data_IF_357114089151
#
_entry.id   IF_357114089151
#
_cell.length_a   1.000
_cell.length_b   1.000
_cell.length_c   1.000
_cell.angle_alpha   90.00
_cell.angle_beta   90.00
_cell.angle_gamma   90.00
#
_symmetry.space_group_name_H-M   'P 1'
#
loop_
_entity.id
_entity.type
_entity.pdbx_description
1 polymer ?
#
# COMPACT_ATOMS: atom_id res chain seq x y z
N UNK A 1 23.47 -24.17 15.10
CA UNK A 1 24.48 -23.37 13.95
C UNK A 1 24.68 -24.18 12.99
N UNK A 2 24.65 -25.40 12.15
CA UNK A 2 24.95 -25.94 11.63
C UNK A 2 23.81 -25.95 10.36
N UNK A 3 22.43 -26.27 10.94
CA UNK A 3 20.98 -26.17 9.69
C UNK A 3 21.11 -24.74 9.52
N UNK A 4 21.51 -23.96 9.82
CA UNK A 4 21.54 -22.35 9.07
C UNK A 4 22.23 -21.77 8.13
N UNK A 5 23.69 -22.58 8.30
CA UNK A 5 24.84 -22.32 7.31
C UNK A 5 24.10 -23.57 5.95
N UNK A 6 23.54 -24.21 6.84
CA UNK A 6 23.35 -25.75 5.61
C UNK A 6 22.31 -24.65 4.42
N UNK A 7 21.19 -23.94 5.25
CA UNK A 7 19.81 -23.32 4.33
C UNK A 7 20.74 -22.24 3.78
N UNK A 8 21.62 -21.33 4.42
CA UNK A 8 21.89 -19.90 3.62
C UNK A 8 22.91 -20.88 2.36
N UNK A 9 23.70 -21.88 2.68
CA UNK A 9 24.17 -22.25 0.89
C UNK A 9 23.31 -22.68 0.01
N UNK A 10 21.60 -23.12 0.67
CA UNK A 10 20.96 -23.30 -0.36
C UNK A 10 20.21 -22.46 -0.58
N UNK A 11 19.73 -21.10 -0.17
CA UNK A 11 19.49 -19.97 -0.41
C UNK A 11 20.82 -19.40 -1.63
N UNK A 12 22.17 -19.61 -0.89
CA UNK A 12 23.12 -18.87 -2.15
C UNK A 12 23.31 -19.49 -3.26
N UNK A 13 22.95 -20.84 -3.09
CA UNK A 13 23.36 -21.61 -4.54
C UNK A 13 22.32 -21.26 -5.19
N UNK A 14 20.99 -21.24 -4.98
CA UNK A 14 19.78 -21.38 -5.96
C UNK A 14 19.84 -19.78 -6.43
N UNK A 15 20.15 -18.41 -5.68
CA UNK A 15 20.43 -17.52 -5.70
C UNK A 15 21.33 -17.33 -7.02
N UNK A 16 22.66 -18.25 -6.57
CA UNK A 16 23.60 -17.97 -7.49
C UNK A 16 23.54 -18.97 -8.59
N UNK A 17 22.79 -20.12 -8.88
CA UNK A 17 22.13 -20.93 -9.89
C UNK A 17 21.28 -20.12 -10.90
N UNK A 18 20.22 -18.99 -10.39
CA UNK A 18 19.62 -18.62 -10.70
C UNK A 18 20.09 -17.42 -11.71
N UNK A 19 21.06 -16.79 -10.65
CA UNK A 19 22.01 -15.71 -11.01
C UNK A 19 22.75 -15.93 -12.23
N UNK A 20 23.22 -17.54 -11.94
CA UNK A 20 24.38 -17.89 -12.81
C UNK A 20 23.32 -18.68 -14.40
N UNK A 21 22.64 -19.06 -14.30
CA UNK A 21 21.72 -19.67 -15.28
C UNK A 21 21.05 -18.70 -16.30
N UNK A 22 21.32 -17.34 -15.35
CA UNK A 22 20.68 -15.68 -16.15
C UNK A 22 21.63 -15.29 -16.98
N UNK A 23 22.77 -15.17 -16.75
CA UNK A 23 24.01 -14.96 -17.21
C UNK A 23 24.39 -15.89 -18.45
N UNK A 24 24.17 -16.98 -18.63
CA UNK A 24 24.34 -17.80 -19.82
C UNK A 24 23.39 -17.16 -20.81
N UNK A 25 21.99 -16.42 -20.31
CA UNK A 25 21.10 -16.96 -21.42
C UNK A 25 20.89 -14.82 -22.00
N UNK A 26 21.65 -14.00 -21.58
CA UNK A 26 21.82 -12.60 -21.95
C UNK A 26 22.45 -12.15 -23.13
N UNK A 27 23.15 -13.06 -23.87
CA UNK A 27 23.09 -12.68 -25.49
C UNK A 27 22.29 -13.18 -26.07
N UNK A 28 21.36 -11.87 -26.24
CA UNK A 28 20.12 -11.69 -27.56
C UNK A 28 19.22 -10.25 -27.36
N UNK A 29 19.55 -10.03 -28.76
CA UNK A 29 18.86 -8.56 -29.18
C UNK A 29 17.86 -8.46 -28.57
N UNK A 30 17.08 -6.97 -27.95
CA UNK A 30 16.44 -6.42 -27.67
C UNK A 30 15.56 -5.90 -29.51
N UNK A 31 14.36 -6.56 -28.85
CA UNK A 31 13.68 -6.03 -30.05
C UNK A 31 12.53 -5.54 -29.56
N UNK A 32 12.83 -4.44 -29.95
CA UNK A 32 11.44 -3.50 -29.31
C UNK A 32 9.94 -3.64 -30.82
N UNK A 33 8.88 -4.25 -30.56
CA UNK A 33 8.09 -4.39 -30.94
C UNK A 33 7.22 -3.20 -31.07
N UNK A 34 6.64 -2.95 -32.42
CA UNK A 34 5.95 -1.46 -32.49
C UNK A 34 4.77 -1.40 -31.91
N UNK A 35 4.31 -0.74 -31.24
CA UNK A 35 3.24 -0.86 -30.00
C UNK A 35 1.87 -0.29 -30.76
N UNK A 36 1.38 -0.45 -32.23
CA UNK A 36 0.10 0.22 -32.47
C UNK A 36 -1.38 -0.87 -33.59
N UNK A 37 -0.90 -2.39 -33.09
CA UNK A 37 -1.63 -2.69 -33.25
C UNK A 37 -3.03 -3.77 -32.27
N UNK A 38 -2.61 -3.54 -31.42
CA UNK A 38 -3.60 -4.12 -30.58
C UNK A 38 -4.60 -3.44 -29.48
N UNK A 39 -5.40 -2.71 -30.61
CA UNK A 39 -6.42 -1.80 -30.38
C UNK A 39 -7.96 -2.43 -31.06
N UNK A 40 -8.01 -3.64 -30.90
CA UNK A 40 -9.34 -4.37 -30.83
C UNK A 40 -9.39 -5.72 -30.43
N UNK A 41 -10.36 -6.21 -29.18
CA UNK A 41 -10.97 -6.90 -29.05
C UNK A 41 -11.91 -7.10 -27.56
N UNK A 42 -12.93 -6.33 -27.68
CA UNK A 42 -13.99 -6.94 -26.45
C UNK A 42 -13.73 -8.58 -25.80
N UNK A 43 -12.74 -8.90 -25.94
CA UNK A 43 -13.04 -10.58 -25.63
C UNK A 43 -11.88 -10.38 -23.85
N UNK A 44 -11.61 -9.50 -23.33
CA UNK A 44 -10.68 -8.88 -22.24
C UNK A 44 -11.42 -9.09 -21.00
N UNK A 45 -12.89 -8.74 -21.04
CA UNK A 45 -14.28 -8.41 -19.76
C UNK A 45 -14.45 -9.53 -18.78
N UNK A 46 -13.74 -10.97 -18.91
CA UNK A 46 -14.32 -11.89 -18.23
C UNK A 46 -13.44 -12.85 -17.69
N UNK A 47 -11.88 -12.70 -17.50
CA UNK A 47 -10.87 -12.75 -16.94
C UNK A 47 -11.11 -12.84 -15.65
N UNK A 48 -11.27 -13.65 -14.54
CA UNK A 48 -11.09 -13.67 -12.99
C UNK A 48 -9.87 -12.56 -12.20
N UNK A 49 -9.80 -11.57 -12.03
CA UNK A 49 -8.83 -10.73 -11.09
C UNK A 49 -7.70 -11.93 -10.34
N UNK A 50 -6.92 -11.73 -11.21
CA UNK A 50 -5.39 -12.54 -10.60
C UNK A 50 -4.85 -11.53 -9.38
N UNK A 51 -4.51 -11.54 -7.87
CA UNK A 51 -4.29 -10.51 -7.15
C UNK A 51 -2.55 -10.69 -7.30
N UNK A 52 -1.63 -9.47 -6.34
CA UNK A 52 -0.48 -9.69 -6.60
C UNK A 52 -0.34 -10.79 -5.65
N UNK A 53 1.13 -11.35 -5.50
CA UNK A 53 2.19 -12.16 -4.64
C UNK A 53 2.17 -10.88 -3.17
N UNK A 54 2.37 -11.91 -2.57
CA UNK A 54 2.30 -11.17 -1.20
C UNK A 54 1.03 -10.71 -0.63
N UNK A 55 -0.06 -11.26 -1.26
CA UNK A 55 -1.41 -11.00 -0.72
C UNK A 55 -1.75 -11.36 0.63
N UNK A 56 -1.30 -12.91 0.86
CA UNK A 56 -1.41 -13.58 1.94
C UNK A 56 -0.69 -12.96 3.50
N UNK A 57 -1.10 -13.68 4.38
CA UNK A 57 -0.58 -13.24 5.67
C UNK A 57 1.27 -13.88 6.19
N UNK A 58 2.01 -13.26 6.05
CA UNK A 58 3.40 -13.38 6.09
C UNK A 58 3.74 -13.91 7.98
N UNK A 59 2.74 -13.66 9.26
CA UNK A 59 3.08 -13.77 10.36
C UNK A 59 2.93 -15.08 10.47
N UNK A 60 3.15 -16.03 9.98
CA UNK A 60 2.63 -17.71 10.26
C UNK A 60 4.32 -18.32 10.49
N UNK A 61 3.71 -18.91 11.57
CA UNK A 61 5.31 -20.07 11.41
C UNK A 61 5.62 -20.79 10.05
N UNK A 62 6.56 -20.81 9.82
CA UNK A 62 7.23 -21.15 8.89
C UNK A 62 8.42 -21.91 8.42
N UNK A 63 8.91 -22.66 7.77
CA UNK A 63 10.19 -23.41 7.61
C UNK A 63 11.70 -21.73 7.38
N UNK A 64 11.64 -21.25 8.42
CA UNK A 64 12.77 -20.07 8.58
C UNK A 64 12.63 -19.06 9.69
N UNK A 65 10.81 -18.96 9.85
CA UNK A 65 10.37 -18.24 11.09
C UNK A 65 10.06 -19.35 12.42
N UNK A 66 11.18 -19.96 13.07
CA UNK A 66 11.13 -20.57 14.07
C UNK A 66 11.85 -19.83 14.98
N UNK A 67 12.29 -18.74 15.23
CA UNK A 67 12.85 -17.56 15.67
C UNK A 67 11.58 -16.65 16.67
N UNK A 68 10.40 -17.36 17.13
CA UNK A 68 9.16 -16.55 17.56
C UNK A 68 9.83 -15.14 18.38
N UNK A 69 11.10 -14.70 18.49
CA UNK A 69 11.55 -13.93 19.18
C UNK A 69 12.24 -12.48 18.63
N UNK A 70 11.75 -12.32 17.51
CA UNK A 70 11.98 -11.04 16.22
C UNK A 70 10.96 -10.13 16.16
N UNK A 71 10.90 -8.85 16.81
CA UNK A 71 10.24 -8.43 16.16
C UNK A 71 9.11 -8.56 14.98
N UNK A 72 8.03 -8.05 15.05
CA UNK A 72 6.82 -8.47 13.77
C UNK A 72 5.76 -7.44 13.88
N UNK A 73 5.26 -6.90 12.66
CA UNK A 73 4.10 -6.23 12.26
C UNK A 73 3.31 -6.79 10.94
N UNK A 74 2.43 -6.70 10.73
CA UNK A 74 2.22 -6.77 9.16
C UNK A 74 0.62 -5.73 9.94
N UNK A 75 0.46 -4.93 8.52
CA UNK A 75 -0.62 -3.69 8.32
C UNK A 75 -0.81 -3.69 6.79
N UNK A 76 -2.41 -3.14 7.04
CA UNK A 76 -2.85 -3.30 5.42
C UNK A 76 -3.95 -2.01 5.43
N UNK A 77 -3.55 -1.32 4.70
CA UNK A 77 -3.90 0.44 4.37
C UNK A 77 -5.05 0.07 3.07
N UNK A 78 -6.02 0.80 3.66
CA UNK A 78 -7.50 0.63 2.54
C UNK A 78 -7.81 1.75 2.28
N UNK A 79 -8.03 2.73 1.22
CA UNK A 79 -8.39 3.92 0.56
C UNK A 79 -9.63 3.49 0.38
N UNK A 80 -10.61 4.40 0.49
CA UNK A 80 -11.75 4.46 -0.28
C UNK A 80 -12.12 6.00 -0.19
N UNK A 81 -12.41 5.82 -2.10
CA UNK A 81 -12.62 7.57 -2.59
C UNK A 81 -14.02 7.54 -3.13
N UNK A 82 -14.81 8.64 -2.36
CA UNK A 82 -16.05 8.84 -2.63
C UNK A 82 -15.92 10.09 -3.40
N UNK A 83 -17.20 9.78 -4.45
CA UNK A 83 -16.70 11.20 -5.51
C UNK A 83 -17.77 12.61 -4.86
N UNK A 84 -18.19 12.34 -3.33
CA UNK A 84 -18.97 13.30 -2.95
C UNK A 84 -18.79 13.61 -1.41
N UNK A 85 -18.13 12.94 -0.71
CA UNK A 85 -17.99 12.93 0.45
C UNK A 85 -16.70 12.95 0.96
N UNK A 86 -15.48 12.95 -0.03
CA UNK A 86 -14.04 12.78 0.30
C UNK A 86 -13.16 11.45 0.51
N UNK A 87 -12.52 11.19 1.01
CA UNK A 87 -11.67 9.98 0.85
C UNK A 87 -11.60 9.84 2.45
N UNK A 88 -11.42 8.36 2.34
CA UNK A 88 -11.52 7.23 3.92
C UNK A 88 -10.47 6.22 4.23
N UNK A 89 -9.88 5.68 4.95
CA UNK A 89 -9.08 4.73 5.11
C UNK A 89 -9.42 3.91 5.69
N UNK A 90 -9.56 2.91 5.59
CA UNK A 90 -9.11 1.55 7.11
C UNK A 90 -7.88 1.34 7.00
N UNK A 91 -7.06 1.35 8.46
CA UNK A 91 -5.67 0.61 8.24
C UNK A 91 -6.15 -0.59 9.92
N UNK A 92 -5.49 -2.08 9.18
CA UNK A 92 -5.80 -2.66 9.91
C UNK A 92 -4.18 -3.08 10.41
N UNK A 93 -3.91 -3.46 11.58
CA UNK A 93 -2.34 -4.29 11.78
C UNK A 93 -2.55 -5.05 12.76
N UNK A 94 -1.80 -6.20 13.22
CA UNK A 94 -0.77 -6.86 13.93
C UNK A 94 0.22 -6.90 14.14
N UNK A 95 0.88 -6.80 15.96
CA UNK A 95 2.03 -7.01 16.20
C UNK A 95 2.11 -8.11 17.23
N UNK A 96 3.00 -8.80 16.51
CA UNK A 96 4.17 -9.77 17.79
C UNK A 96 2.79 -10.74 18.32
N UNK A 97 2.36 -11.38 17.16
CA UNK A 97 1.51 -12.22 17.75
C UNK A 97 1.64 -13.25 18.32
N UNK A 98 3.49 -13.87 18.19
CA UNK A 98 3.67 -15.34 18.58
C UNK A 98 4.62 -14.74 20.14
N UNK A 99 5.36 -13.94 19.89
CA UNK A 99 5.96 -13.29 21.77
C UNK A 99 5.03 -12.78 22.52
N UNK A 100 4.95 -13.29 23.34
CA UNK A 100 3.77 -13.51 24.43
C UNK A 100 3.90 -12.17 25.24
N UNK A 101 5.40 -11.77 25.77
CA UNK A 101 5.88 -10.96 26.56
C UNK A 101 6.16 -9.69 25.88
N UNK A 102 6.17 -9.48 24.01
CA UNK A 102 6.08 -8.54 24.07
C UNK A 102 4.96 -7.25 24.59
N UNK A 103 6.15 -5.87 24.62
CA UNK A 103 5.09 -4.73 25.05
C UNK A 103 4.53 -4.10 23.43
N UNK A 104 4.91 -4.25 22.47
CA UNK A 104 4.68 -3.78 21.09
C UNK A 104 3.39 -4.78 20.63
N UNK A 105 2.77 -5.89 20.93
CA UNK A 105 1.68 -7.19 21.28
C UNK A 105 0.46 -6.23 21.06
N UNK A 106 -0.39 -6.88 20.07
CA UNK A 106 -1.81 -6.12 19.83
C UNK A 106 -2.39 -6.30 18.04
N UNK A 107 -3.29 -6.02 18.10
CA UNK A 107 -4.00 -6.11 17.04
C UNK A 107 -5.28 -5.09 16.95
N UNK A 108 -5.19 -4.50 15.98
CA UNK A 108 -6.28 -3.39 16.07
C UNK A 108 -6.73 -2.74 14.67
N UNK A 109 -8.00 -1.82 14.44
CA UNK A 109 -8.30 -1.07 13.52
C UNK A 109 -8.44 0.68 13.51
N UNK A 110 -8.02 1.16 13.15
CA UNK A 110 -7.97 2.53 12.77
C UNK A 110 -8.81 2.85 11.58
N UNK A 111 -9.75 4.36 12.20
CA UNK A 111 -10.27 4.61 10.72
C UNK A 111 -10.26 6.12 10.32
N UNK A 112 -9.85 6.51 9.34
CA UNK A 112 -9.31 7.65 9.30
C UNK A 112 -10.35 8.75 7.96
N UNK A 113 -11.06 10.04 8.84
CA UNK A 113 -12.21 10.30 8.27
C UNK A 113 -12.02 11.99 7.89
N UNK A 114 -12.44 12.38 6.88
CA UNK A 114 -12.64 13.95 7.26
C UNK A 114 -12.67 14.83 8.31
N UNK A 115 -13.67 13.92 9.31
CA UNK A 115 -13.89 14.68 10.90
C UNK A 115 -12.97 14.14 12.07
N UNK A 116 -12.16 13.40 11.83
CA UNK A 116 -11.37 12.77 12.79
C UNK A 116 -10.96 10.97 12.75
N UNK A 117 -10.03 10.91 12.81
CA UNK A 117 -9.51 9.63 13.21
C UNK A 117 -10.16 8.21 14.53
N UNK A 118 -10.33 7.43 14.22
CA UNK A 118 -11.22 6.52 15.47
C UNK A 118 -10.32 4.98 15.42
N UNK A 119 -10.45 4.53 16.49
CA UNK A 119 -9.21 3.63 16.79
C UNK A 119 -9.78 2.83 17.71
N UNK A 120 -9.63 0.83 17.77
CA UNK A 120 -9.72 0.13 18.20
C UNK A 120 -8.87 -0.88 18.33
N UNK A 121 -8.00 -1.10 19.45
CA UNK A 121 -6.50 -2.22 19.89
C UNK A 121 -6.87 -2.88 20.89
N UNK A 122 -6.58 -4.24 20.91
CA UNK A 122 -6.42 -5.49 21.71
C UNK A 122 -5.21 -5.81 21.60
N UNK A 123 -4.64 -6.27 23.82
CA UNK A 123 -3.38 -7.15 23.65
C UNK A 123 -3.63 -8.35 23.44
N UNK A 124 -4.74 -8.96 23.12
CA UNK A 124 -5.36 -10.62 23.21
C UNK A 124 -5.42 -10.63 21.73
N UNK A 125 -4.46 -11.22 20.80
CA UNK A 125 -4.51 -11.51 19.38
C UNK A 125 -4.94 -13.01 19.33
N UNK A 126 -5.80 -13.70 20.33
CA UNK A 126 -6.11 -15.15 20.20
C UNK A 126 -6.87 -15.07 19.32
N UNK A 127 -7.77 -14.19 19.24
CA UNK A 127 -9.01 -13.86 18.07
C UNK A 127 -8.40 -14.20 16.62
N UNK A 128 -7.48 -13.59 16.39
CA UNK A 128 -6.73 -12.96 15.23
C UNK A 128 -6.79 -14.06 13.96
N UNK A 129 -7.17 -14.23 12.96
CA UNK A 129 -7.19 -15.08 12.29
C UNK A 129 -6.95 -14.45 10.52
N UNK A 130 -5.57 -15.56 9.98
CA UNK A 130 -5.36 -14.95 8.49
C UNK A 130 -4.70 -15.99 7.73
N UNK A 131 -5.10 -15.90 6.45
CA UNK A 131 -4.99 -17.04 5.51
C UNK A 131 -3.22 -16.52 4.68
N UNK A 132 -3.08 -17.54 4.75
CA UNK A 132 -0.98 -17.50 4.40
C UNK A 132 -0.76 -17.33 3.22
N UNK A 133 -2.49 -17.66 2.01
CA UNK A 133 -1.95 -17.62 0.63
C UNK A 133 -3.01 -16.82 -0.41
N UNK A 134 -3.80 -15.43 0.52
CA UNK A 134 -4.75 -14.85 0.09
C UNK A 134 -5.30 -13.63 1.05
N UNK A 135 -5.50 -12.33 0.29
CA UNK A 135 -6.09 -11.59 1.25
C UNK A 135 -7.16 -12.05 1.94
N UNK A 136 -7.40 -12.68 3.50
CA UNK A 136 -8.21 -12.71 3.87
C UNK A 136 -7.41 -12.85 5.97
N UNK A 137 -7.89 -11.37 6.61
CA UNK A 137 -7.41 -11.09 7.74
C UNK A 137 -8.97 -10.66 8.65
N UNK A 138 -8.98 -11.27 9.77
CA UNK A 138 -10.43 -11.32 10.44
C UNK A 138 -10.01 -11.35 12.52
N UNK A 139 -10.51 -10.82 12.96
CA UNK A 139 -10.17 -10.43 14.69
C UNK A 139 -11.66 -10.23 15.32
N UNK A 140 -12.01 -10.23 15.92
CA UNK A 140 -13.10 -10.61 17.02
C UNK A 140 -12.84 -9.84 18.57
N UNK A 141 -13.13 -8.14 18.67
CA UNK A 141 -13.01 -7.49 19.68
C UNK A 141 -13.89 -8.84 21.40
N UNK A 142 -15.08 -9.09 20.32
CA UNK A 142 -15.97 -9.75 22.09
C UNK A 142 -15.36 -10.77 22.69
N UNK A 143 -14.21 -11.25 22.10
CA UNK A 143 -13.78 -12.57 22.89
C UNK A 143 -12.65 -11.91 24.24
N UNK A 144 -13.11 -11.89 25.15
CA UNK A 144 -11.57 -11.39 26.28
C UNK A 144 -11.88 -12.94 27.00
N UNK A 145 -10.62 -13.28 27.33
CA UNK A 145 -10.86 -14.25 28.67
C UNK A 145 -11.34 -14.14 29.89
N UNK A 146 -11.77 -15.58 30.37
CA UNK A 146 -13.05 -15.42 31.49
C UNK A 146 -13.50 -14.55 32.23
N UNK A 147 -14.93 -14.21 31.74
CA UNK A 147 -15.58 -13.42 32.30
C UNK A 147 -17.39 -13.83 32.64
N UNK A 148 -17.70 -14.10 33.37
CA UNK A 148 -18.10 -14.96 34.05
C UNK A 148 -19.74 -13.39 33.83
N UNK A 149 -20.82 -14.22 33.50
CA UNK A 149 -22.15 -13.67 33.65
C UNK A 149 -23.01 -11.95 33.38
N UNK A 150 -23.36 -12.20 32.40
CA UNK A 150 -24.51 -11.14 31.98
C UNK A 150 -24.48 -9.64 31.72
N UNK A 151 -24.24 -9.20 30.30
CA UNK A 151 -24.33 -8.40 29.72
C UNK A 151 -24.93 -8.87 28.23
N UNK A 152 -25.83 -8.93 27.41
CA UNK A 152 -25.96 -9.63 26.48
C UNK A 152 -26.20 -8.05 25.85
N UNK A 153 -25.18 -7.29 25.37
CA UNK A 153 -25.76 -6.37 24.55
C UNK A 153 -25.27 -6.74 23.20
N UNK A 154 -26.23 -6.70 21.78
CA UNK A 154 -26.22 -7.54 20.83
C UNK A 154 -25.23 -7.25 19.17
N UNK A 155 -24.03 -6.30 19.91
CA UNK A 155 -23.56 -5.98 18.86
C UNK A 155 -21.88 -6.43 19.09
N UNK A 156 -21.25 -7.21 18.43
CA UNK A 156 -19.96 -7.60 18.16
C UNK A 156 -19.06 -6.78 17.57
N UNK A 157 -18.18 -6.19 18.04
CA UNK A 157 -16.93 -5.61 17.36
C UNK A 157 -15.85 -5.90 17.02
N UNK A 158 -15.70 -6.31 15.80
CA UNK A 158 -14.69 -7.06 15.13
C UNK A 158 -14.36 -5.93 13.53
N UNK A 159 -13.67 -6.78 13.24
CA UNK A 159 -13.12 -6.30 11.60
C UNK A 159 -13.05 -7.88 11.01
N UNK A 160 -13.28 -7.30 9.30
CA UNK A 160 -12.72 -8.64 8.29
C UNK A 160 -12.65 -7.55 7.01
N UNK A 161 -11.54 -7.81 6.42
CA UNK A 161 -11.15 -7.87 4.92
C UNK A 161 -10.12 -9.39 4.13
N UNK A 162 -11.03 -9.77 3.29
CA UNK A 162 -10.89 -10.28 2.43
C UNK A 162 -10.68 -9.43 0.42
N UNK A 163 -10.22 -10.78 -0.60
CA UNK A 163 -10.61 -10.50 -1.43
C UNK A 163 -11.72 -9.82 -2.27
N UNK A 164 -13.29 -10.01 -1.71
CA UNK A 164 -14.10 -9.56 -2.03
C UNK A 164 -15.35 -8.84 -1.16
N UNK A 165 -15.13 -8.53 -0.02
CA UNK A 165 -15.18 -7.59 1.11
C UNK A 165 -13.99 -7.16 2.19
N UNK A 166 -15.00 -6.46 2.66
CA UNK A 166 -14.51 -5.23 3.87
C UNK A 166 -15.58 -5.31 4.86
N UNK A 167 -15.64 -5.97 5.94
CA UNK A 167 -17.35 -5.50 7.32
C UNK A 167 -16.54 -5.71 8.49
N UNK A 168 -16.88 -4.68 9.10
CA UNK A 168 -16.68 -4.41 10.50
C UNK A 168 -17.58 -3.73 11.37
N UNK A 169 -16.97 -3.87 13.13
CA UNK A 169 -17.71 -2.88 13.94
C UNK A 169 -16.49 -2.45 14.77
N UNK A 170 -16.11 -0.91 15.02
CA UNK A 170 -15.43 -0.75 16.22
C UNK A 170 -16.12 0.14 17.12
N UNK A 171 -15.83 0.15 18.18
CA UNK A 171 -15.94 1.33 18.88
C UNK A 171 -14.61 2.21 19.78
N UNK A 172 -14.83 3.29 19.41
CA UNK A 172 -13.48 3.91 20.67
C UNK A 172 -14.72 4.85 21.63
N UNK A 173 -13.49 5.99 22.39
CA UNK A 173 -14.10 6.71 23.64
C UNK A 173 -15.06 7.91 22.23
N UNK A 174 -14.52 8.23 21.18
CA UNK A 174 -15.03 9.26 20.27
C UNK A 174 -16.25 8.62 19.57
N UNK A 175 -16.27 7.60 19.20
CA UNK A 175 -17.46 6.54 18.25
C UNK A 175 -17.44 5.35 17.99
N UNK A 176 -18.31 5.44 17.57
CA UNK A 176 -18.62 3.82 17.38
C UNK A 176 -19.08 4.26 15.60
N UNK A 177 -18.01 3.31 14.54
CA UNK A 177 -17.57 3.13 13.51
C UNK A 177 -18.57 1.65 13.24
N UNK A 178 -19.20 2.06 11.93
CA UNK A 178 -19.98 0.32 11.08
C UNK A 178 -19.33 0.66 9.71
N UNK A 179 -19.03 -0.41 8.95
CA UNK A 179 -18.85 -0.23 7.61
C UNK A 179 -19.23 -2.16 6.57
N UNK A 180 -19.92 -2.16 6.22
CA UNK A 180 -19.85 -2.84 4.89
C UNK A 180 -19.78 -3.08 3.45
N UNK A 181 -19.22 -3.47 3.61
CA UNK A 181 -19.28 -3.09 1.31
C UNK A 181 -18.73 -4.11 0.40
N UNK A 182 -18.57 -4.37 -0.37
CA UNK A 182 -17.78 -5.06 -1.50
C UNK A 182 -16.91 -4.92 -2.00
N UNK A 183 -15.68 -5.44 -2.26
CA UNK A 183 -14.67 -5.29 -3.10
C UNK A 183 -14.79 -5.91 -4.35
N UNK A 184 -14.44 -5.00 -5.84
CA UNK A 184 -14.78 -4.97 -7.13
C UNK A 184 -13.34 -5.18 -7.77
N UNK A 185 -12.12 -5.91 -8.14
CA UNK A 185 -11.19 -5.27 -8.40
C UNK A 185 -10.60 -5.10 -9.83
N UNK A 186 -10.48 -4.36 -10.17
CA UNK A 186 -10.28 -3.62 -11.60
C UNK A 186 -9.01 -3.75 -11.95
N UNK A 187 -7.54 -3.27 -11.00
CA UNK A 187 -6.13 -3.00 -11.61
C UNK A 187 -5.21 -3.62 -10.26
N UNK A 188 -4.30 -4.46 -10.51
CA UNK A 188 -3.39 -4.64 -9.03
C UNK A 188 -2.19 -4.02 -9.63
N UNK A 189 -0.86 -4.38 -9.06
CA UNK A 189 0.15 -3.95 -9.26
C UNK A 189 0.92 -4.94 -10.22
N UNK A 190 0.89 -4.26 -11.80
CA UNK A 190 1.12 -4.96 -13.24
C UNK A 190 0.14 -4.91 -14.36
N UNK A 191 0.50 -5.96 -15.08
CA UNK A 191 -0.61 -5.76 -16.29
C UNK A 191 -1.89 -6.74 -15.94
N UNK A 192 -2.46 -6.72 -16.84
CA UNK A 192 -4.37 -7.36 -16.66
C UNK A 192 -3.70 -9.21 -16.66
N UNK A 193 -2.30 -9.30 -17.41
CA UNK A 193 -1.90 -11.11 -17.31
C UNK A 193 -1.28 -11.21 -16.41
N UNK A 194 -0.44 -10.07 -15.70
CA UNK A 194 0.21 -10.93 -14.89
C UNK A 194 0.60 -9.61 -13.69
N UNK A 195 0.47 -10.16 -12.63
CA UNK A 195 0.84 -9.37 -10.92
C UNK A 195 2.32 -9.63 -10.96
N UNK A 196 3.31 -8.69 -9.99
CA UNK A 196 4.36 -8.40 -9.54
C UNK A 196 4.75 -8.28 -8.14
N UNK A 197 5.72 -8.78 -7.93
CA UNK A 197 6.10 -8.26 -6.38
C UNK A 197 6.86 -6.40 -6.18
N UNK A 198 6.39 -5.64 -5.44
CA UNK A 198 6.85 -4.46 -5.66
C UNK A 198 8.14 -4.25 -5.90
N UNK A 199 8.99 -5.01 -4.83
CA UNK A 199 10.40 -5.05 -4.75
C UNK A 199 11.05 -6.18 -5.85
N UNK A 200 10.55 -6.65 -6.57
CA UNK A 200 10.84 -8.39 -7.54
C UNK A 200 10.53 -9.13 -6.90
N UNK A 201 10.65 -10.23 -7.04
CA UNK A 201 11.23 -11.57 -6.73
C UNK A 201 12.05 -11.49 -5.11
N UNK A 202 12.71 -11.01 -4.88
CA UNK A 202 13.85 -10.72 -3.97
C UNK A 202 13.03 -9.83 -2.34
N UNK A 203 11.43 -9.98 -2.49
CA UNK A 203 11.25 -9.68 -1.82
C UNK A 203 10.09 -11.09 -1.07
N UNK A 204 10.75 -12.25 -1.56
CA UNK A 204 10.02 -13.41 -1.32
C UNK A 204 11.18 -13.76 -0.36
N UNK A 205 12.52 -12.93 0.05
CA UNK A 205 13.47 -13.16 0.87
C UNK A 205 13.27 -12.73 2.11
N UNK A 206 13.74 -12.96 2.70
CA UNK A 206 14.12 -11.96 4.34
C UNK A 206 15.06 -10.86 4.21
N UNK A 207 14.89 -10.19 3.22
CA UNK A 207 16.69 -9.65 2.43
C UNK A 207 16.25 -7.92 2.54
N UNK A 208 14.94 -7.92 2.79
CA UNK A 208 14.78 -6.19 2.83
C UNK A 208 13.76 -5.90 4.27
N UNK A 209 13.85 -4.74 5.00
CA UNK A 209 13.20 -4.41 5.99
C UNK A 209 12.77 -2.61 5.85
N UNK A 210 11.56 -2.18 6.05
CA UNK A 210 10.36 -2.94 6.13
C UNK A 210 10.34 -3.40 4.55
N UNK A 211 9.28 -4.60 4.27
CA UNK A 211 8.49 -4.89 3.22
C UNK A 211 7.03 -3.94 2.84
N UNK A 212 7.08 -4.14 1.66
CA UNK A 212 5.46 -3.47 0.94
C UNK A 212 4.99 -3.92 -0.12
N UNK A 213 3.71 -4.19 -0.74
CA UNK A 213 3.12 -4.96 -2.03
C UNK A 213 1.89 -3.65 -1.66
N UNK A 214 1.80 -2.98 -3.16
CA UNK A 214 0.06 -2.90 -3.34
C UNK A 214 -0.32 -3.68 -3.95
N UNK A 215 -1.53 -3.96 -3.57
CA UNK A 215 -2.72 -4.89 -3.86
C UNK A 215 -3.87 -4.95 -4.76
N UNK A 216 -3.82 -3.50 -4.75
CA UNK A 216 -5.00 -2.73 -6.06
C UNK A 216 -4.87 -1.63 -5.88
N UNK A 217 -4.15 -1.22 -6.68
CA UNK A 217 -3.88 0.21 -7.82
C UNK A 217 -5.09 1.08 -8.02
N UNK A 218 -6.06 0.20 -8.03
CA UNK A 218 -7.32 0.50 -8.57
C UNK A 218 -8.65 -0.67 -8.24
N UNK A 219 -9.88 -0.33 -7.68
CA UNK A 219 -11.09 -0.84 -7.27
C UNK A 219 -12.24 -0.15 -7.41
N UNK A 220 -13.23 -0.88 -7.44
CA UNK A 220 -14.28 -0.37 -6.49
C UNK A 220 -15.54 -1.37 -5.99
N UNK A 221 -16.18 -0.23 -4.94
CA UNK A 221 -17.24 -0.85 -4.55
C UNK A 221 -18.53 -0.72 -5.00
N UNK A 222 -19.10 -2.27 -4.86
CA UNK A 222 -20.40 -2.85 -6.11
C UNK A 222 -21.23 -2.05 -5.21
N UNK A 223 -22.61 -1.68 -5.91
CA UNK A 223 -24.16 -1.36 -5.12
C UNK A 223 -24.25 -1.69 -3.97
N UNK A 224 -24.61 -0.71 -2.68
CA UNK A 224 -25.14 -0.95 -1.22
C UNK A 224 -24.05 -1.04 -0.13
N UNK A 225 -22.69 -0.45 -0.53
CA UNK A 225 -21.79 -0.41 0.67
C UNK A 225 -21.89 0.57 0.83
N UNK A 226 -21.35 0.70 2.43
CA UNK A 226 -21.61 1.82 3.55
C UNK A 226 -20.69 1.92 4.37
N UNK A 227 -20.22 3.29 5.20
CA UNK A 227 -19.52 2.82 6.33
C UNK A 227 -20.17 3.87 6.93
N UNK A 228 -20.90 3.54 8.37
CA UNK A 228 -21.18 4.92 9.23
C UNK A 228 -20.70 5.17 10.61
N UNK A 229 -20.56 6.21 10.70
CA UNK A 229 -19.92 7.12 12.03
C UNK A 229 -21.00 7.41 12.66
N UNK A 230 -20.73 7.10 13.86
CA UNK A 230 -21.79 8.13 15.45
C UNK A 230 -20.83 8.21 16.17
N UNK A 231 -20.55 9.57 16.22
CA UNK A 231 -19.74 10.36 17.18
C UNK A 231 -20.50 10.66 18.55
N UNK A 232 -19.49 10.34 19.64
CA UNK A 232 -20.32 10.51 21.05
C UNK A 232 -19.89 11.88 21.30
N UNK A 233 -20.38 12.82 22.07
CA UNK A 233 -19.84 14.54 22.53
C UNK A 233 -19.32 15.36 22.02
N UNK A 234 -19.93 15.68 21.15
CA UNK A 234 -19.74 16.24 19.69
C UNK A 234 -20.09 17.67 20.01
N UNK A 235 -18.22 18.64 20.24
CA UNK A 235 -18.95 20.10 20.14
C UNK A 235 -19.45 20.61 18.95
N UNK A 236 -20.70 20.80 19.36
CA UNK A 236 -21.58 21.80 18.44
C UNK A 236 -21.20 23.20 18.72
N UNK A 237 -21.18 24.28 17.65
CA UNK A 237 -20.93 25.94 17.46
C UNK A 237 -22.10 26.38 17.69
N UNK A 238 -22.40 26.71 19.13
CA UNK A 238 -23.23 27.70 19.10
C UNK A 238 -22.97 29.48 19.08
N UNK A 239 -23.84 29.88 18.05
CA UNK A 239 -23.43 31.47 17.91
C UNK A 239 -23.46 32.23 18.94
N UNK A 240 -22.50 33.20 19.69
CA UNK A 240 -21.61 33.66 18.82
C UNK A 240 -20.13 33.09 20.01
N UNK A 241 -19.92 31.96 19.17
CA UNK A 241 -18.57 31.19 19.94
C UNK A 241 -18.27 31.13 21.16
N UNK A 242 -18.96 30.41 21.78
CA UNK A 242 -19.09 29.34 22.37
C UNK A 242 -19.28 27.93 22.51
N UNK A 243 -17.66 27.22 22.30
CA UNK A 243 -18.01 25.67 22.50
C UNK A 243 -18.41 25.19 23.32
N UNK A 244 -19.17 25.10 23.25
CA UNK A 244 -20.34 24.26 24.53
C UNK A 244 -19.99 22.35 24.36
N UNK A 245 -19.64 21.75 24.92
CA UNK A 245 -19.13 20.32 24.81
C UNK A 245 -21.41 20.01 25.25
N UNK A 246 -21.90 19.31 24.45
CA UNK A 246 -22.91 18.89 24.70
C UNK A 246 -23.46 17.21 24.37
N UNK A 247 -24.09 16.69 24.82
CA UNK A 247 -24.20 15.08 24.94
C UNK A 247 -24.83 14.94 23.46
N UNK A 248 -25.04 15.76 22.89
CA UNK A 248 -25.08 15.32 21.29
C UNK A 248 -24.53 14.20 20.49
N UNK A 249 -25.16 13.63 19.91
CA UNK A 249 -24.62 12.30 18.91
C UNK A 249 -24.65 12.97 17.66
N UNK A 250 -23.57 12.86 16.72
CA UNK A 250 -24.14 13.05 15.42
C UNK A 250 -22.99 11.90 14.47
N UNK A 251 -25.00 11.59 13.60
CA UNK A 251 -24.71 10.12 12.37
C UNK A 251 -24.23 11.00 11.18
N UNK A 252 -22.74 10.16 11.15
CA UNK A 252 -22.51 10.62 9.36
C UNK A 252 -22.48 8.70 8.39
N UNK A 253 -23.50 9.26 7.60
CA UNK A 253 -23.41 8.01 6.27
C UNK A 253 -22.63 8.06 5.79
N UNK A 254 -21.70 7.32 5.04
CA UNK A 254 -21.26 7.31 3.22
C UNK A 254 -21.70 6.62 3.22
N UNK A 255 -22.60 6.74 1.61
CA UNK A 255 -21.78 6.01 0.63
C UNK A 255 -21.52 5.65 -0.13
N UNK A 256 -20.84 4.22 -0.15
CA UNK A 256 -19.90 3.44 -0.69
C UNK A 256 -20.10 2.96 -2.13
N UNK A 257 -21.29 3.32 -2.84
CA UNK A 257 -21.70 2.98 -3.70
C UNK A 257 -20.89 3.39 -5.10
N UNK A 258 -19.97 2.85 -5.81
CA UNK A 258 -19.08 3.29 -6.93
C UNK A 258 -17.80 3.97 -6.50
N UNK A 259 -17.33 3.99 -5.25
CA UNK A 259 -16.04 4.61 -4.94
C UNK A 259 -15.28 4.16 -5.05
N UNK A 260 -14.16 4.36 -5.38
CA UNK A 260 -12.82 3.82 -6.09
C UNK A 260 -11.90 3.42 -4.67
N UNK A 261 -11.53 2.21 -4.88
CA UNK A 261 -10.61 1.98 -3.57
C UNK A 261 -8.83 1.39 -3.85
N UNK A 262 -8.60 1.92 -3.01
CA UNK A 262 -6.81 1.07 -3.01
C UNK A 262 -6.33 0.76 -1.90
N UNK A 263 -5.42 -0.47 -2.27
CA UNK A 263 -5.11 -1.47 -1.17
C UNK A 263 -4.00 -1.49 -0.95
N UNK A 264 -2.91 -1.25 0.01
CA UNK A 264 -1.89 -2.46 0.21
C UNK A 264 -1.24 -2.40 1.16
N UNK A 265 -0.06 -3.28 1.75
CA UNK A 265 -0.15 -4.09 3.33
C UNK A 265 1.67 -3.59 2.95
N UNK A 266 2.03 -3.57 4.44
CA UNK A 266 3.69 -3.83 4.70
C UNK A 266 3.76 -4.90 6.11
N UNK A 267 5.26 -5.08 6.35
CA UNK A 267 5.43 -6.47 7.24
C UNK A 267 7.09 -5.81 7.09
N UNK A 268 7.35 -6.20 8.32
CA UNK A 268 8.77 -6.48 8.98
C UNK A 268 8.59 -6.31 10.39
N UNK A 269 9.59 -5.31 10.94
CA UNK A 269 10.28 -4.97 12.05
C UNK A 269 9.14 -3.74 12.63
N UNK A 270 9.38 -2.71 11.69
CA UNK A 270 9.21 -1.36 12.12
C UNK A 270 8.72 -0.77 10.70
N UNK A 271 8.26 0.38 10.81
CA UNK A 271 8.04 1.42 9.47
C UNK A 271 9.44 1.51 8.55
N UNK A 272 9.68 2.28 7.41
CA UNK A 272 11.00 2.83 7.66
C UNK A 272 11.18 4.53 8.40
N UNK A 273 12.79 4.79 8.67
CA UNK A 273 12.80 6.23 9.37
C UNK A 273 12.54 7.12 8.78
N UNK A 274 12.01 7.52 7.32
CA UNK A 274 11.68 8.50 6.33
C UNK A 274 11.17 7.76 4.68
N UNK A 275 9.61 8.12 4.66
CA UNK A 275 9.02 7.74 3.71
C UNK A 275 8.13 8.79 2.49
N UNK A 276 7.50 8.58 1.98
CA UNK A 276 6.33 9.78 1.24
C UNK A 276 5.81 8.72 0.62
N UNK A 277 4.36 9.11 0.59
CA UNK A 277 3.68 8.03 -0.62
C UNK A 277 2.94 9.39 -0.96
N UNK A 278 2.31 8.48 -2.83
CA UNK A 278 1.35 9.25 -3.39
C UNK A 278 0.45 8.29 -3.91
N UNK A 279 -0.61 8.56 -4.12
CA UNK A 279 -1.67 7.58 -4.65
C UNK A 279 -3.04 8.36 -5.25
N UNK A 280 -3.26 8.38 -6.58
CA UNK A 280 -4.29 9.23 -7.03
C UNK A 280 -4.48 8.34 -8.33
N UNK A 281 -5.92 8.31 -8.43
CA UNK A 281 -6.92 7.42 -9.54
C UNK A 281 -8.13 8.63 -10.29
N UNK A 282 -8.20 9.90 -10.02
CA UNK A 282 -9.62 10.47 -10.08
C UNK A 282 -9.12 12.07 -11.02
N UNK A 283 -8.41 11.21 -12.36
CA UNK A 283 -8.07 12.06 -13.12
C UNK A 283 -8.61 12.66 -14.37
N UNK A 284 -8.52 14.33 -13.98
CA UNK A 284 -9.13 15.06 -15.27
C UNK A 284 -8.23 15.43 -16.50
N UNK A 285 -8.26 16.56 -17.51
CA UNK A 285 -7.61 16.93 -18.26
C UNK A 285 -6.49 18.15 -17.79
N UNK A 286 -5.43 18.07 -18.08
CA UNK A 286 -4.22 19.03 -17.21
C UNK A 286 -4.59 20.67 -17.81
N UNK A 287 -5.62 20.76 -18.62
CA UNK A 287 -5.98 22.17 -19.18
C UNK A 287 -7.47 22.88 -18.04
N UNK A 288 -7.94 21.69 -17.66
CA UNK A 288 -9.18 21.95 -16.63
C UNK A 288 -8.80 22.19 -15.17
N UNK A 289 -9.62 23.35 -14.88
CA UNK A 289 -9.16 23.19 -13.42
C UNK A 289 -9.99 22.58 -12.28
N UNK A 290 -9.47 21.15 -11.94
CA UNK A 290 -10.52 20.45 -11.18
C UNK A 290 -10.50 20.94 -9.77
N UNK A 291 -12.13 20.42 -9.70
CA UNK A 291 -12.86 21.18 -8.24
C UNK A 291 -12.82 19.86 -7.29
N UNK A 292 -13.23 19.99 -6.20
CA UNK A 292 -13.38 19.08 -5.11
C UNK A 292 -14.72 18.05 -5.53
N UNK A 293 -15.56 18.53 -6.55
CA UNK A 293 -16.11 17.81 -6.87
C UNK A 293 -16.23 17.22 -8.66
N UNK A 294 -14.83 16.72 -8.95
CA UNK A 294 -14.50 16.22 -10.22
C UNK A 294 -14.28 14.94 -10.26
N UNK A 295 -14.98 13.95 -11.03
CA UNK A 295 -14.93 13.01 -11.18
C UNK A 295 -14.00 12.24 -12.39
N UNK A 296 -13.28 11.53 -12.51
CA UNK A 296 -12.69 10.71 -13.84
C UNK A 296 -13.05 10.87 -14.69
N UNK A 297 -12.55 11.88 -15.63
CA UNK A 297 -12.94 11.78 -17.25
C UNK A 297 -12.95 10.92 -17.93
N UNK A 298 -13.81 10.24 -18.71
CA UNK A 298 -13.80 9.18 -19.55
C UNK A 298 -12.25 8.49 -20.14
N UNK A 299 -11.72 9.54 -20.44
CA UNK A 299 -10.10 9.80 -21.30
C UNK A 299 -9.03 9.39 -20.24
N UNK A 300 -9.67 9.09 -19.08
CA UNK A 300 -8.82 8.84 -17.74
C UNK A 300 -8.99 7.74 -16.88
N UNK A 301 -10.45 7.02 -17.28
CA UNK A 301 -10.53 6.09 -16.24
C UNK A 301 -9.85 5.38 -16.09
N UNK A 302 -8.60 4.84 -16.74
CA UNK A 302 -7.93 3.60 -16.49
C UNK A 302 -6.59 4.01 -15.94
N UNK A 303 -6.45 5.56 -15.95
CA UNK A 303 -5.16 6.32 -15.21
C UNK A 303 -5.21 5.96 -13.63
N UNK A 304 -4.47 5.50 -13.04
CA UNK A 304 -3.82 4.91 -11.74
C UNK A 304 -2.39 5.47 -11.54
N UNK A 305 -1.80 6.31 -9.96
CA UNK A 305 -0.91 6.22 -10.14
C UNK A 305 -0.31 6.45 -8.76
N UNK A 306 0.51 5.34 -8.53
CA UNK A 306 1.25 5.32 -7.16
C UNK A 306 2.83 5.67 -6.97
N UNK A 307 2.92 6.13 -6.02
CA UNK A 307 4.73 6.43 -6.17
C UNK A 307 4.73 6.20 -4.82
N UNK A 308 5.84 6.10 -4.13
CA UNK A 308 6.67 6.01 -2.73
C UNK A 308 8.30 6.21 -2.88
N UNK A 309 8.99 6.65 -2.02
CA UNK A 309 10.40 6.31 -1.53
C UNK A 309 10.65 6.18 -0.40
N UNK A 310 11.33 6.05 0.53
CA UNK A 310 11.42 5.27 1.73
C UNK A 310 13.39 5.00 2.05
N UNK A 311 13.47 5.38 3.01
CA UNK A 311 14.62 4.63 3.73
C UNK A 311 15.06 2.81 3.86
N UNK A 312 15.23 2.22 3.02
CA UNK A 312 14.99 0.79 3.54
C UNK A 312 16.32 0.14 4.15
N UNK A 313 16.38 -0.71 5.02
CA UNK A 313 17.72 -1.40 5.81
C UNK A 313 17.71 -2.36 5.17
N UNK A 314 19.32 -3.21 4.73
CA UNK A 314 19.43 -4.03 3.64
C UNK A 314 20.22 -5.24 5.05
N UNK A 315 19.74 -5.97 5.69
CA UNK A 315 20.41 -6.98 6.28
C UNK A 315 21.22 -7.72 6.04
N UNK A 316 21.97 -7.35 4.91
CA UNK A 316 23.25 -8.40 4.58
C UNK A 316 23.99 -7.86 5.18
N UNK A 317 24.66 -9.82 5.52
CA UNK A 317 25.62 -9.60 5.65
C UNK A 317 26.86 -9.25 7.34
N UNK A 318 25.94 -9.69 8.43
CA UNK A 318 26.73 -9.67 9.64
C UNK A 318 27.41 -8.71 10.61
N UNK A 319 27.80 -7.40 9.64
CA UNK A 319 28.46 -6.15 10.91
C UNK A 319 28.18 -4.99 10.06
N UNK A 320 27.19 -4.64 9.51
CA UNK A 320 26.82 -2.97 9.75
C UNK A 320 25.16 -3.54 8.84
N UNK A 321 24.41 -2.53 9.69
CA UNK A 321 23.04 -2.65 8.83
C UNK A 321 23.33 -1.07 7.23
N UNK A 322 23.34 -1.50 6.34
CA UNK A 322 23.26 -0.29 5.28
C UNK A 322 21.93 -0.11 5.28
N UNK A 323 21.26 1.57 4.91
CA UNK A 323 20.46 1.87 4.98
C UNK A 323 20.35 2.48 3.23
N UNK A 324 19.63 2.40 2.35
CA UNK A 324 19.51 2.88 1.11
C UNK A 324 18.24 3.37 0.80
N UNK A 325 18.23 4.40 0.18
CA UNK A 325 17.43 5.11 -0.16
C UNK A 325 16.81 4.43 -1.70
N UNK A 326 15.56 4.57 -1.76
CA UNK A 326 14.96 3.88 -2.80
C UNK A 326 13.26 4.54 -2.93
N UNK A 327 13.58 5.02 -4.70
CA UNK A 327 11.09 4.81 -5.41
C UNK A 327 11.05 4.61 -6.15
N UNK A 328 10.30 4.88 -6.53
CA UNK A 328 9.44 3.94 -7.57
C UNK A 328 8.18 4.80 -7.75
N UNK A 329 7.85 5.11 -8.79
CA UNK A 329 6.58 5.42 -9.47
C UNK A 329 5.89 3.89 -10.36
N UNK A 330 4.81 3.87 -10.11
CA UNK A 330 3.69 2.96 -11.14
C UNK A 330 2.78 3.94 -11.65
N UNK A 331 2.72 3.77 -12.76
CA UNK A 331 1.49 4.19 -13.52
C UNK A 331 1.03 3.17 -14.09
N UNK A 332 -0.58 3.37 -14.75
CA UNK A 332 -1.62 2.71 -15.18
C UNK A 332 -2.10 3.11 -16.33
N UNK A 333 -2.20 3.09 -17.70
CA UNK A 333 -2.37 3.88 -18.68
C UNK A 333 -3.11 3.27 -19.88
N UNK A 334 -3.91 3.05 -20.34
CA UNK A 334 -4.90 2.59 -21.75
C UNK A 334 -4.12 1.33 -21.36
N UNK A 335 -4.39 0.73 -20.52
CA UNK A 335 -4.17 -0.87 -20.35
C UNK A 335 -3.05 -1.06 -20.12
N UNK A 336 -2.21 -0.18 -20.08
CA UNK A 336 -0.54 -0.32 -19.90
C UNK A 336 -0.13 -0.30 -18.67
N UNK A 337 1.61 -0.78 -17.99
CA UNK A 337 1.99 -0.90 -16.47
C UNK A 337 3.27 -0.08 -16.97
N UNK A 338 3.41 1.18 -16.60
CA UNK A 338 4.82 1.82 -16.66
C UNK A 338 5.45 1.48 -14.99
N UNK A 339 6.41 0.62 -14.71
CA UNK A 339 6.92 0.73 -13.50
C UNK A 339 8.15 1.73 -13.55
N UNK A 340 8.52 2.96 -12.93
CA UNK A 340 9.89 3.87 -13.32
C UNK A 340 10.71 3.34 -11.88
N UNK A 341 11.55 3.17 -11.52
CA UNK A 341 12.50 2.18 -10.94
C UNK A 341 13.74 3.64 -10.70
N UNK A 342 13.53 4.40 -11.70
CA UNK A 342 14.65 5.45 -11.53
C UNK A 342 14.11 6.78 -11.26
N UNK A 343 13.86 6.99 -9.97
CA UNK A 343 13.27 8.01 -9.59
C UNK A 343 14.08 9.28 -8.73
N UNK A 344 14.06 10.36 -8.93
CA UNK A 344 14.29 11.45 -8.43
C UNK A 344 12.90 12.33 -7.65
N UNK A 345 13.60 12.88 -6.56
CA UNK A 345 12.53 13.65 -5.50
C UNK A 345 13.27 14.39 -4.87
N UNK A 346 12.02 15.59 -4.37
CA UNK A 346 12.41 16.89 -3.52
C UNK A 346 10.65 16.85 -3.28
N UNK A 347 10.96 16.05 -1.64
CA UNK A 347 9.13 16.35 -0.66
C UNK A 347 9.39 17.07 0.59
N UNK A 348 8.47 17.71 0.72
CA UNK A 348 8.12 18.48 2.09
C UNK A 348 6.83 18.62 1.95
N UNK A 349 6.35 18.93 3.46
CA UNK A 349 5.14 18.98 3.57
C UNK A 349 4.31 20.33 2.88
N UNK A 350 3.11 19.42 1.80
CA UNK A 350 2.68 20.55 0.69
C UNK A 350 3.21 20.52 -0.57
N UNK A 351 4.29 19.79 -0.47
CA UNK A 351 4.91 20.44 -1.94
C UNK A 351 5.51 18.49 -1.94
N UNK A 352 5.27 17.82 -3.64
CA UNK A 352 6.19 16.43 -3.79
C UNK A 352 6.30 16.93 -5.18
N UNK A 353 7.28 16.70 -5.50
CA UNK A 353 7.79 16.68 -6.86
C UNK A 353 8.47 15.75 -7.32
N UNK A 354 8.23 14.74 -7.86
CA UNK A 354 8.98 13.53 -8.48
C UNK A 354 9.08 13.31 -9.63
N UNK A 355 10.10 12.82 -10.52
CA UNK A 355 10.61 11.87 -11.81
C UNK A 355 11.21 10.99 -11.94
N UNK A 356 10.31 10.59 -12.70
CA UNK A 356 10.92 8.99 -13.19
C UNK A 356 11.22 8.76 -14.57
N UNK A 357 12.01 7.93 -14.95
CA UNK A 357 12.75 7.31 -16.15
C UNK A 357 12.48 6.07 -16.50
N UNK A 358 12.00 5.61 -17.90
CA UNK A 358 11.48 4.19 -17.59
C UNK A 358 11.08 3.99 -19.07
N UNK A 359 12.08 2.62 -19.90
CA UNK A 359 11.23 2.69 -21.29
C UNK A 359 11.23 3.61 -22.29
N UNK A 360 12.06 4.63 -22.49
CA UNK A 360 11.62 5.69 -23.53
C UNK A 360 11.07 6.51 -22.71
N UNK A 361 10.42 6.61 -21.51
CA UNK A 361 9.73 7.61 -21.05
C UNK A 361 10.09 8.29 -19.97
N UNK A 362 9.46 9.21 -19.54
CA UNK A 362 10.10 10.11 -18.61
C UNK A 362 8.45 10.50 -18.00
N UNK A 363 8.65 10.54 -16.51
CA UNK A 363 7.30 10.94 -15.76
C UNK A 363 7.40 12.00 -15.24
N UNK A 364 6.93 13.02 -14.93
CA UNK A 364 6.67 13.83 -13.95
C UNK A 364 5.31 13.94 -13.18
N UNK A 365 5.72 13.96 -11.59
CA UNK A 365 4.61 14.07 -10.78
C UNK A 365 4.85 15.46 -10.10
N UNK A 366 3.70 16.38 -9.62
CA UNK A 366 3.91 17.53 -8.73
C UNK A 366 2.30 17.29 -7.77
N UNK A 367 2.48 16.93 -6.84
CA UNK A 367 1.58 17.07 -5.24
C UNK A 367 2.08 18.18 -5.23
N UNK A 368 0.27 18.67 -4.84
CA UNK A 368 0.67 19.79 -3.17
C UNK A 368 -0.84 19.73 -2.89
N UNK A 369 -0.72 20.31 -1.22
CA UNK A 369 -1.96 20.16 -0.31
C UNK A 369 -1.41 21.77 0.33
N UNK A 370 -2.77 22.19 1.13
CA UNK A 370 -2.63 23.11 2.01
C UNK A 370 -1.82 22.57 3.23
N UNK A 371 -1.05 23.19 4.11
CA UNK A 371 -0.64 22.94 5.48
C UNK A 371 -1.43 22.47 6.66
N UNK A 372 -2.36 23.28 6.30
CA UNK A 372 -3.53 22.89 7.54
C UNK A 372 -3.97 21.54 7.39
N UNK A 373 -3.95 20.41 6.17
CA UNK A 373 -4.93 19.50 5.57
C UNK A 373 -4.41 18.00 5.81
N UNK A 374 -3.29 18.27 7.16
CA UNK A 374 -2.70 17.53 7.23
C UNK A 374 -3.09 16.39 8.60
N UNK A 375 -3.58 15.51 8.27
CA UNK A 375 -4.22 14.15 9.41
C UNK A 375 -3.19 12.98 9.83
N UNK A 376 -3.05 13.13 10.80
CA UNK A 376 -2.32 11.89 11.88
C UNK A 376 -3.05 11.18 11.58
N UNK A 377 -1.59 10.05 11.14
CA UNK A 377 -2.02 8.57 11.08
C UNK A 377 -0.92 8.29 11.73
N UNK A 378 -1.33 7.14 12.62
CA UNK A 378 -0.45 6.08 13.21
C UNK A 378 0.38 4.77 12.45
N UNK A 379 1.64 4.75 12.23
CA UNK A 379 2.75 3.71 11.93
C UNK A 379 3.05 3.01 12.94
N UNK A 380 3.84 1.19 12.25
CA UNK A 380 3.96 0.42 13.24
C UNK A 380 6.02 0.99 13.34
N UNK A 381 6.22 1.43 14.97
CA UNK A 381 7.40 1.61 15.09
C UNK A 381 7.74 0.79 15.79
N UNK A 382 8.96 0.51 16.44
CA UNK A 382 9.58 -0.65 17.68
C UNK A 382 9.25 -0.26 19.07
N UNK A 383 8.04 1.02 18.92
CA UNK A 383 7.72 1.19 20.36
C UNK A 383 5.62 0.53 20.20
N UNK A 384 5.57 0.31 18.98
CA UNK A 384 4.43 -0.31 18.54
C UNK A 384 3.68 1.16 18.09
N UNK A 385 2.59 1.22 17.83
CA UNK A 385 2.00 2.50 17.10
C UNK A 385 1.93 3.57 17.24
N UNK A 386 2.57 4.68 16.53
CA UNK A 386 2.99 5.92 16.74
C UNK A 386 2.70 6.53 15.24
N UNK A 387 2.26 7.91 16.05
CA UNK A 387 1.36 8.99 15.00
C UNK A 387 2.75 9.79 14.53
N UNK A 388 3.89 9.13 13.70
CA UNK A 388 4.87 9.48 12.62
C UNK A 388 4.72 9.86 11.49
N UNK A 389 3.09 9.70 10.71
CA UNK A 389 2.89 9.66 9.70
C UNK A 389 2.29 11.00 9.72
N UNK A 390 1.38 11.87 8.84
CA UNK A 390 1.30 12.74 8.46
C UNK A 390 0.26 12.73 6.68
N UNK A 391 -0.75 12.55 6.60
CA UNK A 391 -1.66 12.08 5.17
C UNK A 391 -2.82 13.60 4.71
N UNK A 392 -2.87 13.81 3.64
CA UNK A 392 -3.95 14.33 3.10
C UNK A 392 -4.65 13.49 1.95
N UNK A 393 -6.26 13.36 2.17
CA UNK A 393 -6.62 13.15 1.27
C UNK A 393 -7.45 14.09 -0.07
N UNK A 394 -7.12 15.38 0.12
CA UNK A 394 -7.39 16.33 -0.36
C UNK A 394 -6.44 17.00 -1.76
N UNK A 395 -5.32 16.77 -1.47
CA UNK A 395 -4.19 16.85 -2.49
C UNK A 395 -4.14 17.01 -3.61
N UNK A 396 -3.85 17.81 -4.54
CA UNK A 396 -3.58 18.06 -5.99
C UNK A 396 -2.37 16.74 -6.53
N UNK A 397 -2.72 16.16 -7.54
CA UNK A 397 -1.61 15.68 -8.32
C UNK A 397 -1.22 15.74 -9.63
N UNK A 398 -0.58 16.82 -10.11
CA UNK A 398 -0.10 16.80 -11.60
C UNK A 398 0.19 15.67 -12.13
N UNK A 399 0.07 14.64 -12.98
CA UNK A 399 0.83 13.91 -13.77
C UNK A 399 1.17 14.38 -15.16
N UNK A 400 2.56 14.39 -15.48
CA UNK A 400 2.81 14.63 -16.86
C UNK A 400 4.02 13.46 -17.69
N UNK A 401 3.27 12.61 -18.39
CA UNK A 401 4.10 11.56 -19.57
C UNK A 401 5.12 12.31 -20.69
N UNK A 402 6.04 11.61 -20.73
CA UNK A 402 6.20 12.12 -22.20
C UNK A 402 7.35 10.95 -22.39
N UNK A 403 7.52 10.88 -23.77
CA UNK A 403 7.72 10.11 -24.61
C UNK A 403 8.97 10.58 -25.33
N UNK A 404 9.93 10.23 -24.76
CA UNK A 404 11.50 10.38 -25.26
C UNK A 404 11.59 10.30 -27.21
N UNK A 405 11.70 11.32 -28.04
CA UNK A 405 11.93 11.34 -29.80
C UNK A 405 13.43 11.01 -30.03
N UNK A 406 13.90 10.40 -31.08
CA UNK A 406 14.86 10.39 -31.22
C UNK A 406 15.95 11.51 -30.89
N UNK A 407 16.77 11.50 -30.40
CA UNK A 407 17.67 12.97 -30.04
C UNK A 407 16.88 14.19 -29.36
N UNK A 408 16.08 14.11 -28.55
CA UNK A 408 14.91 15.57 -28.39
C UNK A 408 15.45 15.58 -26.48
N UNK A 409 15.87 16.00 -26.11
CA UNK A 409 16.26 16.57 -24.46
C UNK A 409 14.66 16.59 -23.93
N UNK A 410 13.79 16.99 -24.22
CA UNK A 410 12.51 17.52 -23.27
C UNK A 410 11.59 16.07 -23.91
N UNK A 411 11.48 15.53 -24.81
CA UNK A 411 10.42 14.36 -25.48
C UNK A 411 9.11 15.28 -25.48
N UNK A 412 8.25 14.44 -26.06
CA UNK A 412 6.61 14.43 -26.50
C UNK A 412 5.48 14.92 -25.54
N UNK A 413 4.89 15.57 -24.79
CA UNK A 413 4.05 15.13 -23.99
C UNK A 413 2.54 14.14 -24.64
N UNK A 414 2.62 13.10 -24.10
CA UNK A 414 1.54 12.20 -24.53
C UNK A 414 0.53 11.95 -22.99
N UNK A 415 0.69 12.30 -21.90
CA UNK A 415 -0.32 12.45 -20.62
C UNK A 415 -0.10 14.13 -19.97
N UNK A 416 -1.39 15.02 -19.98
CA UNK A 416 -1.27 15.65 -18.88
C UNK A 416 -2.41 15.34 -18.30
N UNK A 417 -2.67 15.49 -17.18
CA UNK A 417 -3.74 14.97 -16.20
C UNK A 417 -3.48 15.93 -14.95
N UNK A 418 -4.92 15.81 -14.21
CA UNK A 418 -4.41 16.33 -12.77
C UNK A 418 -5.51 15.83 -12.03
N UNK A 419 -5.43 14.93 -10.81
CA UNK A 419 -6.39 14.53 -9.89
C UNK A 419 -6.36 15.48 -8.52
N UNK A 420 -7.53 15.53 -8.07
CA UNK A 420 -7.96 16.99 -7.07
C UNK A 420 -8.04 16.20 -5.46
N UNK A 421 -8.01 14.94 -5.46
CA UNK A 421 -8.12 14.15 -4.46
C UNK A 421 -6.79 12.50 -4.68
N UNK A 422 -5.86 13.57 -4.64
CA UNK A 422 -4.45 12.86 -4.29
C UNK A 422 -4.63 12.80 -3.34
N UNK A 423 -3.99 11.45 -2.81
CA UNK A 423 -3.20 10.80 -1.26
C UNK A 423 -1.93 11.48 -1.33
N UNK A 424 -1.39 12.33 -0.40
CA UNK A 424 -0.13 12.58 -0.06
C UNK A 424 0.50 12.32 1.14
N UNK A 425 1.51 11.53 1.35
CA UNK A 425 2.13 11.11 2.52
C UNK A 425 2.97 11.78 2.68
N UNK A 426 3.17 12.10 3.96
CA UNK A 426 5.15 11.62 4.51
C UNK A 426 4.78 10.79 5.95
N UNK A 427 5.97 9.88 6.38
CA UNK A 427 5.97 9.89 7.51
C UNK A 427 7.49 9.68 8.10
N UNK A 428 7.66 8.84 9.17
CA UNK A 428 8.90 9.02 9.87
C UNK A 428 8.99 10.12 10.25
N UNK A 429 8.20 10.57 11.04
CA UNK A 429 8.20 12.56 11.79
C UNK A 429 8.61 12.48 12.99
N UNK A 430 9.22 13.30 13.20
CA UNK A 430 9.95 14.80 12.94
C UNK A 430 11.31 14.36 11.91
N UNK A 431 11.17 14.80 10.54
CA UNK A 431 12.56 14.54 10.04
C UNK A 431 13.32 15.68 10.15
N UNK A 432 14.81 15.44 10.43
CA UNK A 432 15.48 16.35 10.63
C UNK A 432 15.82 17.57 9.79
N UNK A 433 15.28 17.29 8.23
CA UNK A 433 15.29 18.34 7.38
C UNK A 433 13.49 18.53 6.69
N UNK A 434 13.35 20.16 7.18
CA UNK A 434 12.54 20.72 5.89
C UNK A 434 11.70 19.55 4.80
N UNK A 435 12.63 19.81 3.80
CA UNK A 435 12.56 18.77 2.39
C UNK A 435 13.30 18.13 2.58
N UNK A 436 13.10 16.93 2.27
CA UNK A 436 13.67 15.78 1.80
C UNK A 436 14.14 15.78 0.35
N UNK A 437 15.45 15.81 0.04
CA UNK A 437 15.82 15.58 -1.86
C UNK A 437 16.74 14.25 -1.69
N UNK A 438 16.16 13.26 -2.88
CA UNK A 438 16.73 12.15 -2.91
C UNK A 438 16.61 11.89 -4.34
N UNK A 439 17.94 10.57 -4.67
CA UNK A 439 17.37 9.85 -6.04
C UNK A 439 17.53 8.27 -5.65
N UNK A 440 16.69 7.66 -6.31
CA UNK A 440 16.73 6.01 -6.03
C UNK A 440 17.88 5.75 -6.49
N UNK A 441 18.64 5.03 -5.69
CA UNK A 441 20.00 4.66 -5.35
C UNK A 441 20.22 2.69 -4.97
N UNK A 442 19.56 2.12 -5.64
CA UNK A 442 19.51 0.78 -6.14
C UNK A 442 20.79 0.38 -6.60
N UNK A 443 21.83 -0.14 -5.55
CA UNK A 443 23.55 -0.93 -6.00
C UNK A 443 23.74 -1.32 -6.91
N UNK A 444 24.29 -2.11 -7.99
CA UNK A 444 24.43 -3.49 -8.35
C UNK A 444 24.98 -4.25 -7.03
N UNK A 445 24.42 -5.14 -7.55
CA UNK A 445 23.74 -6.45 -8.05
C UNK A 445 22.54 -6.38 -8.14
N UNK A 446 21.72 -5.76 -7.35
CA UNK A 446 20.18 -5.43 -6.90
C UNK A 446 19.24 -4.79 -8.01
N UNK A 447 19.88 -3.62 -8.47
CA UNK A 447 19.77 -3.01 -9.12
C UNK A 447 18.99 -3.36 -10.38
N UNK A 448 19.78 -4.45 -11.10
CA UNK A 448 19.88 -5.51 -12.51
C UNK A 448 19.12 -6.47 -12.23
N UNK A 449 18.59 -6.79 -11.01
CA UNK A 449 17.76 -7.94 -10.58
C UNK A 449 16.38 -7.67 -10.36
N UNK A 450 16.42 -6.70 -9.31
CA UNK A 450 14.87 -6.65 -8.60
C UNK A 450 13.57 -5.45 -9.84
N UNK A 451 14.45 -4.87 -10.91
CA UNK A 451 13.52 -4.36 -11.57
C UNK A 451 13.94 -4.36 -13.38
N UNK A 452 14.12 -5.91 -13.49
CA UNK A 452 14.50 -6.74 -14.76
C UNK A 452 12.94 -7.58 -14.79
N UNK A 453 12.25 -6.84 -15.79
CA UNK A 453 10.81 -7.61 -16.07
C UNK A 453 11.15 -8.96 -16.16
N UNK A 454 11.76 -9.18 -17.58
CA UNK A 454 12.21 -10.75 -17.69
C UNK A 454 12.43 -11.66 -17.21
N UNK A 455 13.56 -11.26 -15.93
CA UNK A 455 13.92 -11.73 -14.73
C UNK A 455 13.04 -12.16 -13.27
N UNK A 456 12.57 -11.31 -13.38
CA UNK A 456 10.86 -11.03 -12.64
C UNK A 456 10.09 -12.39 -12.98
N UNK A 457 9.66 -12.44 -13.65
CA UNK A 457 8.99 -13.29 -15.01
C UNK A 457 9.46 -14.85 -14.71
N UNK A 458 10.61 -15.06 -14.96
CA UNK A 458 11.44 -16.61 -14.69
C UNK A 458 11.37 -16.60 -13.59
N UNK A 459 12.13 -15.74 -12.24
CA UNK A 459 11.85 -15.90 -11.50
C UNK A 459 10.70 -16.56 -10.54
N UNK A 460 9.93 -15.45 -11.13
CA UNK A 460 8.05 -15.39 -10.32
C UNK A 460 7.47 -16.88 -10.55
N UNK A 461 7.78 -17.84 -11.71
CA UNK A 461 7.37 -18.75 -12.27
C UNK A 461 8.16 -20.01 -11.66
N UNK A 462 9.40 -19.74 -11.37
CA UNK A 462 10.25 -20.81 -10.31
C UNK A 462 9.51 -20.46 -8.75
N UNK A 463 9.89 -19.63 -8.56
CA UNK A 463 8.86 -19.53 -7.07
C UNK A 463 7.52 -20.06 -7.22
N UNK A 464 6.55 -20.24 -7.89
CA UNK A 464 5.52 -20.53 -7.92
C UNK A 464 5.45 -22.05 -7.86
N UNK A 465 6.41 -22.67 -8.57
CA UNK A 465 6.58 -24.08 -8.53
C UNK A 465 6.96 -24.72 -7.30
N UNK A 466 8.44 -23.67 -6.66
CA UNK A 466 8.85 -24.03 -5.55
C UNK A 466 7.66 -24.01 -4.56
N UNK A 467 6.56 -23.52 -4.54
CA UNK A 467 5.22 -22.98 -3.59
C UNK A 467 4.53 -24.42 -3.23
N UNK A 468 4.46 -25.00 -4.50
CA UNK A 468 3.74 -26.32 -4.70
C UNK A 468 4.46 -27.32 -3.22
N UNK A 469 5.92 -27.24 -2.91
CA UNK A 469 6.79 -28.05 -2.44
C UNK A 469 6.90 -27.89 -0.66
N UNK A 470 6.85 -26.35 -0.97
CA UNK A 470 7.41 -25.76 0.44
C UNK A 470 6.99 -24.85 0.78
N UNK A 471 6.02 -24.19 1.89
CA UNK A 471 4.96 -23.20 2.68
C UNK A 471 5.31 -21.79 2.51
N UNK A 472 5.47 -21.07 1.74
CA UNK A 472 5.76 -19.84 1.67
C UNK A 472 4.92 -18.82 2.16
N UNK A 473 4.67 -18.29 3.64
CA UNK A 473 3.61 -17.50 3.66
C UNK A 473 3.53 -16.01 3.00
N UNK A 474 2.71 -15.57 3.25
CA UNK A 474 2.26 -14.46 1.99
C UNK A 474 2.07 -14.64 0.68
N UNK A 475 3.39 -15.44 -0.31
CA UNK A 475 3.23 -15.51 -1.31
C UNK A 475 1.91 -16.22 -2.16
#
# INVERSE_FOLDING_TARGET
>A
MTTLLYWYRIVHYLAICIIGSIYVTSNGSQKATSLVDALSSSANQNRPFTWPPHSGYHGKPSFGNRNNNNAFFEGWYLRIITESQGSLALIFHIFDPHPTDSERRGVGCQVVTPFGTFRQESKDVSSFRAASHKLDIRYDFSKPQNQTAHVRTSFRDFFRLDVDKASGKITSPEADVEFDFGVRPEVGWGTIERQYSVAGFLASFPVFEPHYQVLLSRGKVPAGGFLKVVQTHCKLAEPPNNLTTTNATKTTLYNLTDATLYLEKNWGGSFPSQWFWIQANTFVPGNEQPTSSSSSSSSYLDLCVTSTGAFRRLPLFGSTEQEEQVALIALHWKGEFFPFPQVDWSIEWGNWVVRGAYGGYLVELIGTCSEEEGLPVSCPTDQGMQEISMETFRGTLRVKLFQKGDGEKSGRIVLDAVDPHACLEIGGLPWSDRTWVGKSAMKEPIKSVAMNVELEEKASDFLKLVSNFIEIPGL
#
